data_IF_153334670620
#
_entry.id   IF_153334670620
#
_cell.length_a   1.000
_cell.length_b   1.000
_cell.length_c   1.000
_cell.angle_alpha   90.00
_cell.angle_beta   90.00
_cell.angle_gamma   90.00
#
_symmetry.space_group_name_H-M   'P 1'
#
loop_
_entity.id
_entity.type
_entity.pdbx_description
1 polymer ?
#
# COMPACT_ATOMS: atom_id res chain seq x y z
N UNK A 1 -16.34 50.18 23.21
CA UNK A 1 -15.37 50.11 22.81
C UNK A 1 -15.68 48.37 22.31
N UNK A 2 -16.27 47.27 21.70
CA UNK A 2 -16.73 45.96 21.90
C UNK A 2 -15.54 45.15 20.94
N UNK A 3 -14.51 44.97 21.19
CA UNK A 3 -13.75 44.24 19.55
C UNK A 3 -14.27 42.70 19.36
N UNK A 4 -15.61 42.93 18.53
CA UNK A 4 -15.62 41.31 18.13
C UNK A 4 -13.89 40.40 17.61
N UNK A 5 -14.29 39.11 18.01
CA UNK A 5 -12.80 38.12 17.88
C UNK A 5 -13.89 37.62 16.22
N UNK A 6 -13.20 37.75 15.49
CA UNK A 6 -14.22 36.65 14.15
C UNK A 6 -14.05 35.51 14.36
N UNK A 7 -14.94 35.01 13.79
CA UNK A 7 -14.57 33.30 14.35
C UNK A 7 -14.54 32.47 13.10
N UNK A 8 -13.63 33.09 12.17
CA UNK A 8 -12.63 32.18 11.07
C UNK A 8 -11.61 31.66 10.92
N UNK A 9 -11.04 30.53 11.08
CA UNK A 9 -10.27 29.92 10.87
C UNK A 9 -9.70 28.76 11.44
N UNK A 10 -10.15 28.26 12.36
CA UNK A 10 -9.63 27.07 13.66
C UNK A 10 -10.24 26.11 13.00
N UNK A 11 -11.69 25.97 12.45
CA UNK A 11 -12.42 24.89 12.23
C UNK A 11 -11.36 24.10 10.87
N UNK A 12 -11.25 25.07 9.85
CA UNK A 12 -11.11 24.48 8.67
C UNK A 12 -9.63 23.49 8.39
N UNK A 13 -8.64 24.83 9.12
CA UNK A 13 -7.33 23.77 9.55
C UNK A 13 -7.13 22.47 10.05
N UNK A 14 -8.10 22.18 11.04
CA UNK A 14 -8.19 21.19 11.66
C UNK A 14 -8.53 19.75 10.62
N UNK A 15 -10.03 19.99 10.38
CA UNK A 15 -10.65 19.77 9.07
C UNK A 15 -9.35 18.78 7.98
N UNK A 16 -8.40 20.09 7.40
CA UNK A 16 -7.54 19.86 6.08
C UNK A 16 -6.28 19.02 6.89
N UNK A 17 -6.18 19.10 7.64
CA UNK A 17 -4.86 18.63 8.61
C UNK A 17 -5.05 16.84 8.95
N UNK A 18 -6.34 16.75 9.70
CA UNK A 18 -6.97 15.28 9.62
C UNK A 18 -7.20 14.54 8.71
N UNK A 19 -7.63 15.19 7.35
CA UNK A 19 -7.93 14.54 6.41
C UNK A 19 -6.55 14.54 5.41
N UNK A 20 -5.71 15.57 5.25
CA UNK A 20 -4.28 15.04 4.88
C UNK A 20 -3.21 13.79 5.90
N UNK A 21 -3.60 13.57 6.99
CA UNK A 21 -3.32 12.24 7.86
C UNK A 21 -3.97 11.29 7.52
N UNK A 22 -5.23 11.61 6.64
CA UNK A 22 -5.96 10.42 6.35
C UNK A 22 -5.44 9.86 4.65
N UNK A 23 -4.34 10.70 4.33
CA UNK A 23 -4.18 9.76 3.27
C UNK A 23 -2.96 8.64 3.31
N UNK A 24 -3.36 7.71 2.53
CA UNK A 24 -2.60 6.42 2.33
C UNK A 24 -2.25 6.01 0.55
N UNK A 25 -1.15 4.97 0.39
CA UNK A 25 -1.03 4.73 -0.33
C UNK A 25 -1.07 3.47 -0.79
N UNK A 26 -1.49 3.31 -1.96
CA UNK A 26 -2.35 2.20 -2.24
C UNK A 26 -1.67 1.70 -3.34
N UNK A 27 -1.19 0.35 -3.65
CA UNK A 27 -0.91 -0.33 -4.69
C UNK A 27 -2.04 -0.71 -5.36
N UNK A 28 -2.19 -0.51 -7.20
CA UNK A 28 -3.05 -0.49 -7.79
C UNK A 28 -2.39 -1.43 -8.88
N UNK A 29 -3.47 -2.03 -10.22
CA UNK A 29 -2.93 -2.17 -11.16
C UNK A 29 -3.21 -0.96 -12.05
N UNK A 30 -2.01 -0.56 -13.49
CA UNK A 30 -2.22 0.47 -14.44
C UNK A 30 -3.63 0.26 -15.10
N UNK A 31 -4.32 -1.00 -15.46
CA UNK A 31 -5.43 -1.21 -15.84
C UNK A 31 -6.75 -0.97 -15.12
N UNK A 32 -6.36 -0.64 -13.74
CA UNK A 32 -7.64 -0.56 -13.21
C UNK A 32 -7.78 1.31 -12.75
N UNK A 33 -6.77 1.90 -13.77
CA UNK A 33 -6.79 3.63 -14.24
C UNK A 33 -7.45 4.09 -15.14
N UNK A 34 -7.53 2.75 -16.21
CA UNK A 34 -7.93 3.55 -17.39
C UNK A 34 -9.87 3.82 -17.50
N UNK A 35 -10.59 4.96 -16.85
CA UNK A 35 -12.00 4.80 -16.87
C UNK A 35 -12.42 6.15 -15.73
N UNK A 36 -13.57 6.46 -16.02
CA UNK A 36 -13.54 7.39 -14.87
C UNK A 36 -14.28 5.96 -13.81
N UNK A 37 -13.38 6.34 -12.71
CA UNK A 37 -14.04 5.32 -11.37
C UNK A 37 -14.64 6.42 -10.32
N UNK A 38 -15.84 5.75 -9.64
CA UNK A 38 -16.49 6.79 -8.13
C UNK A 38 -14.72 6.89 -7.57
N UNK A 39 -14.75 8.25 -7.41
CA UNK A 39 -14.14 8.59 -6.88
C UNK A 39 -14.25 9.01 -4.88
N UNK A 40 -13.49 9.64 -4.06
CA UNK A 40 -13.79 10.12 -2.80
C UNK A 40 -15.18 10.91 -2.91
N UNK A 41 -15.37 11.53 -3.95
CA UNK A 41 -16.68 12.87 -4.05
C UNK A 41 -17.97 12.05 -4.51
N UNK A 42 -18.06 10.83 -4.68
CA UNK A 42 -18.98 10.24 -5.09
C UNK A 42 -19.94 10.24 -6.91
N UNK A 43 -18.54 11.23 -7.82
CA UNK A 43 -18.43 10.86 -9.00
C UNK A 43 -17.55 10.54 -9.82
N UNK A 44 -17.97 10.36 -10.88
CA UNK A 44 -16.30 10.26 -12.12
C UNK A 44 -15.53 10.96 -12.35
N UNK A 45 -14.22 11.11 -11.44
CA UNK A 45 -12.88 11.51 -11.70
C UNK A 45 -12.07 10.84 -11.93
N UNK A 46 -10.70 11.09 -12.39
CA UNK A 46 -9.28 10.48 -12.77
C UNK A 46 -8.93 10.30 -11.41
N UNK A 47 -8.80 9.36 -10.34
CA UNK A 47 -7.72 8.78 -9.68
C UNK A 47 -6.16 9.42 -9.65
N UNK A 48 -5.76 10.32 -8.71
CA UNK A 48 -4.54 10.82 -8.38
C UNK A 48 -3.32 9.83 -8.41
N UNK A 49 -2.31 9.61 -8.82
CA UNK A 49 -1.47 8.29 -8.77
C UNK A 49 0.04 8.39 -9.63
N UNK A 50 0.94 8.01 -9.23
CA UNK A 50 2.08 7.56 -9.83
C UNK A 50 2.43 6.22 -10.36
N UNK A 51 3.04 6.11 -11.82
CA UNK A 51 3.50 4.65 -12.24
C UNK A 51 4.59 3.94 -11.48
N UNK A 52 5.05 2.76 -10.77
CA UNK A 52 5.58 2.44 -10.44
C UNK A 52 6.21 1.43 -11.53
N UNK A 53 5.84 0.63 -12.33
CA UNK A 53 6.07 0.02 -12.99
C UNK A 53 5.39 -0.65 -14.44
N UNK A 54 5.52 -1.46 -15.25
CA UNK A 54 5.15 -1.51 -16.55
C UNK A 54 3.28 -2.04 -16.04
N UNK A 55 2.90 -2.75 -14.94
CA UNK A 55 1.49 -2.79 -14.71
C UNK A 55 1.06 -2.23 -13.21
N UNK A 56 2.22 -1.74 -12.72
CA UNK A 56 1.37 -1.04 -11.17
C UNK A 56 1.96 0.55 -11.24
N UNK A 57 0.75 0.85 -10.56
CA UNK A 57 0.96 2.14 -9.68
C UNK A 57 0.76 2.41 -8.75
N UNK A 58 0.91 3.52 -7.97
CA UNK A 58 0.46 3.62 -6.73
C UNK A 58 -0.91 4.65 -6.99
N UNK A 59 -1.57 4.55 -5.74
CA UNK A 59 -2.69 5.31 -5.92
C UNK A 59 -3.01 6.03 -4.42
N UNK A 60 -3.74 6.98 -4.34
CA UNK A 60 -3.58 7.65 -2.99
C UNK A 60 -5.65 7.13 -2.55
N UNK A 61 -5.65 6.27 -0.81
CA UNK A 61 -6.70 6.48 -0.98
C UNK A 61 -6.73 7.69 0.78
N UNK A 62 -8.38 7.85 0.64
CA UNK A 62 -8.50 8.34 1.88
C UNK A 62 -8.74 7.34 3.10
N UNK A 63 -8.49 7.56 4.16
CA UNK A 63 -8.47 6.77 5.76
C UNK A 63 -9.20 7.03 6.47
N UNK A 64 -10.09 7.07 7.10
CA UNK A 64 -10.28 7.01 8.36
C UNK A 64 -9.13 6.95 9.89
N UNK A 65 -8.73 7.67 10.79
CA UNK A 65 -7.64 7.27 11.64
C UNK A 65 -8.34 6.50 12.54
N UNK A 66 -9.36 6.00 12.61
CA UNK A 66 -10.66 5.67 13.59
C UNK A 66 -11.01 4.44 13.17
N UNK A 67 -11.01 3.96 11.84
CA UNK A 67 -11.68 3.02 10.92
C UNK A 67 -11.09 1.86 11.36
N UNK A 68 -11.20 0.84 12.07
CA UNK A 68 -10.92 -0.15 11.72
C UNK A 68 -10.57 -0.83 10.55
N UNK A 69 -9.12 -1.51 10.17
CA UNK A 69 -9.07 -2.04 8.91
C UNK A 69 -9.60 -3.53 8.55
N UNK A 70 -10.32 -3.75 9.42
CA UNK A 70 -11.18 -4.96 9.40
C UNK A 70 -12.40 -5.04 8.55
N UNK A 71 -12.88 -3.49 7.91
CA UNK A 71 -14.09 -3.48 7.55
C UNK A 71 -13.80 -3.34 5.76
N UNK A 72 -14.99 -4.35 5.16
CA UNK A 72 -14.80 -4.52 3.31
C UNK A 72 -15.42 -2.45 3.31
N UNK A 73 -15.26 -1.69 3.52
CA UNK A 73 -15.08 -0.78 3.26
C UNK A 73 -14.52 -0.79 1.74
N UNK A 74 -15.63 0.11 0.57
CA UNK A 74 -14.86 -0.02 -0.89
C UNK A 74 -13.95 0.89 -0.72
N UNK A 75 -12.38 0.40 -1.73
CA UNK A 75 -11.65 1.68 -1.65
C UNK A 75 -11.92 3.35 -1.90
N UNK A 76 -12.06 4.38 -1.65
CA UNK A 76 -12.25 5.50 -2.22
C UNK A 76 -11.20 5.98 -2.46
N UNK A 77 -10.64 5.88 -3.85
CA UNK A 77 -9.80 6.50 -4.41
C UNK A 77 -9.76 7.85 -4.60
N UNK A 78 -8.80 9.01 -4.24
CA UNK A 78 -8.28 10.19 -4.10
C UNK A 78 -8.43 10.90 -5.34
N UNK A 79 -9.14 11.63 -5.74
CA UNK A 79 -9.17 12.30 -7.78
C UNK A 79 -7.78 13.59 -7.55
N UNK A 80 -7.19 13.54 -8.94
CA UNK A 80 -6.60 14.71 -8.90
C UNK A 80 -7.21 16.18 -8.86
N UNK A 81 -8.64 16.36 -8.53
CA UNK A 81 -8.84 17.70 -7.67
C UNK A 81 -8.81 17.49 -6.42
N UNK A 82 -8.98 16.35 -5.78
CA UNK A 82 -9.06 16.92 -4.90
C UNK A 82 -7.42 17.16 -4.33
N UNK A 83 -6.73 15.98 -4.89
CA UNK A 83 -5.05 16.61 -4.11
C UNK A 83 -4.48 17.80 -4.32
N UNK A 84 -5.33 18.59 -5.70
CA UNK A 84 -4.90 20.12 -5.90
C UNK A 84 -5.79 21.09 -5.21
N UNK A 85 -6.63 20.79 -4.82
CA UNK A 85 -7.90 21.50 -3.70
C UNK A 85 -6.87 21.56 -2.49
N UNK A 86 -6.25 20.11 -2.17
CA UNK A 86 -5.33 20.96 -0.90
C UNK A 86 -3.75 21.30 -1.36
N UNK A 87 -4.03 21.68 -2.21
CA UNK A 87 -2.26 22.60 -2.57
C UNK A 87 -0.83 21.65 -2.82
N UNK A 88 -1.20 20.47 -3.17
CA UNK A 88 -0.79 19.35 -3.45
C UNK A 88 -0.31 19.22 -5.03
N UNK A 89 0.79 18.87 -5.09
CA UNK A 89 1.10 18.13 -6.26
C UNK A 89 1.16 16.25 -5.58
N UNK A 90 1.07 15.68 -7.31
CA UNK A 90 1.17 14.13 -6.71
C UNK A 90 2.26 13.57 -6.30
N UNK A 91 3.01 13.77 -6.17
CA UNK A 91 4.69 13.72 -6.04
C UNK A 91 4.73 14.25 -4.52
N UNK A 92 4.42 15.45 -4.24
CA UNK A 92 4.05 15.94 -2.32
C UNK A 92 3.26 14.86 -1.90
N UNK A 93 1.85 14.51 -2.44
CA UNK A 93 0.94 13.91 -2.08
C UNK A 93 1.51 12.03 -1.83
N UNK A 94 2.45 11.68 -3.06
CA UNK A 94 2.97 10.36 -2.89
C UNK A 94 3.62 10.43 -1.46
N UNK A 95 4.93 11.48 -1.26
CA UNK A 95 6.02 11.49 -0.12
C UNK A 95 4.85 11.58 0.85
N UNK A 96 3.68 12.27 1.31
CA UNK A 96 2.89 12.44 2.75
C UNK A 96 2.39 11.52 2.39
N UNK A 97 1.85 10.56 1.60
CA UNK A 97 1.22 9.25 1.94
C UNK A 97 1.91 8.16 2.37
N UNK A 98 3.50 8.30 1.74
CA UNK A 98 4.22 7.64 2.51
C UNK A 98 4.73 7.61 4.08
N UNK A 99 4.84 9.15 4.34
CA UNK A 99 4.91 9.24 5.85
C UNK A 99 4.05 9.04 6.80
N UNK A 100 2.56 9.16 6.61
CA UNK A 100 1.34 8.86 6.83
C UNK A 100 0.86 7.25 7.26
N UNK A 101 1.69 6.51 6.23
CA UNK A 101 1.69 4.73 6.25
C UNK A 101 2.67 4.65 7.65
N UNK A 102 3.93 4.92 7.42
CA UNK A 102 5.12 5.15 8.52
C UNK A 102 4.37 5.27 10.13
N UNK A 103 2.98 6.55 9.92
CA UNK A 103 3.18 6.86 11.55
C UNK A 103 2.19 6.28 11.55
N UNK A 104 1.04 5.86 11.24
CA UNK A 104 -0.08 4.57 11.60
C UNK A 104 0.67 3.06 12.05
N UNK A 105 2.16 2.87 11.42
CA UNK A 105 2.51 1.79 12.12
C UNK A 105 3.30 2.23 13.09
N UNK A 106 3.64 2.87 13.51
CA UNK A 106 4.71 2.83 14.64
C UNK A 106 3.91 2.98 15.90
N UNK A 107 4.60 2.23 16.88
CA UNK A 107 4.71 1.95 18.08
C UNK A 107 5.66 2.75 18.84
N UNK A 108 5.24 2.48 20.29
CA UNK A 108 6.36 3.22 20.78
C UNK A 108 8.09 2.59 20.91
N UNK A 109 7.66 1.33 20.08
CA UNK A 109 9.09 0.24 20.06
C UNK A 109 9.28 0.33 18.66
N UNK A 110 8.78 1.20 17.86
CA UNK A 110 9.11 1.74 16.46
C UNK A 110 8.16 1.14 15.21
N UNK A 111 8.35 0.84 14.56
CA UNK A 111 7.37 0.07 13.34
C UNK A 111 7.30 -1.15 13.25
N UNK A 112 5.93 -1.63 13.32
CA UNK A 112 5.41 -2.70 13.60
C UNK A 112 4.24 -3.70 12.39
N UNK A 113 5.30 -4.93 12.40
CA UNK A 113 5.09 -5.93 11.32
C UNK A 113 4.45 -6.85 12.04
N UNK A 114 3.50 -7.69 11.82
CA UNK A 114 2.91 -8.76 12.17
C UNK A 114 3.16 -9.91 11.16
N UNK A 115 3.99 -10.85 11.70
CA UNK A 115 4.63 -11.75 10.39
C UNK A 115 4.22 -13.47 10.91
N UNK A 116 3.57 -14.31 9.98
CA UNK A 116 3.54 -15.67 10.28
C UNK A 116 3.75 -16.67 9.18
N UNK A 117 4.02 -17.76 9.02
CA UNK A 117 4.45 -18.78 8.06
C UNK A 117 3.29 -18.59 7.13
N UNK A 118 3.69 -18.48 5.33
CA UNK A 118 3.45 -18.71 4.27
C UNK A 118 2.20 -19.96 4.40
N UNK A 119 2.98 -21.01 5.50
CA UNK A 119 2.05 -22.36 4.87
C UNK A 119 0.70 -22.29 5.47
N UNK A 120 0.26 -21.43 6.70
CA UNK A 120 -0.73 -20.73 6.72
C UNK A 120 -2.17 -20.65 5.64
N UNK A 121 -1.01 -19.74 4.61
CA UNK A 121 -2.63 -19.40 3.41
C UNK A 121 -1.80 -20.12 2.33
N UNK A 122 -0.85 -20.69 2.04
CA UNK A 122 -0.34 -21.58 0.76
C UNK A 122 0.98 -23.06 1.80
N UNK A 123 -0.30 -23.82 1.32
CA UNK A 123 0.01 -24.89 2.09
C UNK A 123 1.66 -26.16 1.56
N UNK A 124 1.89 -26.08 2.40
CA UNK A 124 3.39 -26.28 1.90
C UNK A 124 5.03 -25.59 1.46
N UNK A 125 4.12 -24.01 1.33
CA UNK A 125 5.40 -22.98 1.03
C UNK A 125 5.84 -22.76 2.87
N UNK A 126 7.23 -23.50 3.00
CA UNK A 126 8.08 -23.54 4.24
C UNK A 126 8.73 -21.97 4.22
N UNK A 127 9.34 -21.76 2.53
CA UNK A 127 9.98 -20.45 2.26
C UNK A 127 9.67 -19.14 2.55
N UNK A 128 8.32 -19.10 2.90
CA UNK A 128 7.93 -17.96 2.52
C UNK A 128 7.22 -17.50 3.81
N UNK A 129 6.98 -15.78 4.33
CA UNK A 129 6.74 -15.03 5.21
C UNK A 129 5.56 -14.12 4.83
N UNK A 130 3.98 -14.48 5.59
CA UNK A 130 3.50 -13.83 5.26
C UNK A 130 3.36 -12.42 5.85
N UNK A 131 3.29 -11.23 5.42
CA UNK A 131 3.34 -10.19 5.89
C UNK A 131 2.02 -9.33 6.56
N UNK A 132 1.81 -8.92 7.43
CA UNK A 132 0.78 -7.89 8.03
C UNK A 132 0.83 -6.20 8.50
N UNK A 133 0.88 -5.42 7.67
CA UNK A 133 0.93 -4.14 8.46
C UNK A 133 -0.40 -3.72 9.05
N UNK A 134 -0.30 -2.97 10.58
CA UNK A 134 -1.12 -2.04 11.30
C UNK A 134 -1.51 -0.83 10.28
N UNK A 135 -2.65 -0.58 10.64
CA UNK A 135 -3.58 0.94 10.48
C UNK A 135 -3.24 0.83 8.60
N UNK A 136 -2.92 0.05 7.87
CA UNK A 136 -2.81 -0.21 6.54
C UNK A 136 -2.97 -1.94 5.74
N UNK A 137 -3.22 -1.55 4.29
CA UNK A 137 -3.21 -2.79 3.84
C UNK A 137 -1.62 -2.81 3.60
N UNK A 138 -1.26 -4.51 3.87
CA UNK A 138 0.28 -4.58 3.55
C UNK A 138 1.05 -4.28 2.42
N UNK A 139 0.30 -4.26 1.06
CA UNK A 139 0.56 -3.85 -0.51
C UNK A 139 1.10 -2.36 0.02
N UNK A 140 0.64 -1.62 0.35
CA UNK A 140 0.55 -0.38 0.51
C UNK A 140 2.27 0.16 0.95
N UNK A 141 2.80 -0.73 1.80
CA UNK A 141 4.11 -0.76 1.72
C UNK A 141 5.21 -0.43 0.87
N UNK A 142 4.69 -1.02 -0.17
CA UNK A 142 5.38 -1.41 -1.98
C UNK A 142 5.84 -0.57 -2.74
N UNK A 143 4.31 0.46 -2.10
CA UNK A 143 4.06 1.11 -2.84
C UNK A 143 4.78 2.79 -3.15
N UNK A 144 5.72 2.92 -1.84
CA UNK A 144 6.46 4.03 -2.30
C UNK A 144 7.98 3.24 -2.18
N UNK A 145 8.85 4.21 -2.13
CA UNK A 145 10.46 3.93 -2.46
C UNK A 145 10.92 3.50 -0.83
N UNK A 146 10.82 4.59 -0.22
CA UNK A 146 11.07 4.73 1.24
C UNK A 146 10.97 3.58 2.04
N UNK A 147 9.32 3.50 2.12
CA UNK A 147 8.32 2.33 2.65
C UNK A 147 8.66 0.46 2.15
N UNK A 148 8.92 0.70 0.65
CA UNK A 148 9.54 -0.59 0.33
C UNK A 148 10.91 -1.11 0.44
N UNK A 149 12.02 -0.53 1.11
CA UNK A 149 13.13 -0.16 1.49
C UNK A 149 12.82 -0.93 3.06
N UNK A 150 12.24 -0.31 3.95
CA UNK A 150 12.17 -0.43 4.62
C UNK A 150 11.31 -1.86 5.50
N UNK A 151 10.59 -2.52 4.88
CA UNK A 151 10.00 -3.64 4.75
C UNK A 151 10.81 -4.54 3.97
N UNK A 152 11.74 -4.30 3.03
CA UNK A 152 12.68 -5.50 2.23
C UNK A 152 13.06 -5.82 3.25
N UNK A 153 13.93 -4.78 3.95
CA UNK A 153 15.51 -4.19 4.94
C UNK A 153 14.97 -5.27 6.22
N UNK A 154 13.77 -5.04 6.63
CA UNK A 154 13.09 -5.69 7.70
C UNK A 154 12.91 -6.98 7.19
N UNK A 155 12.42 -7.47 6.10
CA UNK A 155 11.99 -9.41 5.88
C UNK A 155 13.64 -9.93 5.70
N UNK A 156 14.78 -9.31 5.15
CA UNK A 156 16.16 -9.78 4.84
C UNK A 156 16.70 -9.77 6.44
N UNK A 157 16.87 -9.10 7.47
CA UNK A 157 16.88 -9.61 8.71
C UNK A 157 15.84 -10.93 9.27
N UNK A 158 14.63 -10.75 8.93
CA UNK A 158 14.17 -11.90 9.27
C UNK A 158 14.36 -13.27 9.23
N UNK A 159 14.66 -13.09 7.46
CA UNK A 159 14.80 -14.25 6.95
C UNK A 159 16.56 -14.67 6.79
N UNK A 160 17.21 -13.95 7.51
CA UNK A 160 18.71 -13.58 7.39
C UNK A 160 19.07 -14.06 5.88
N UNK A 161 18.63 -13.20 5.26
CA UNK A 161 18.53 -13.16 3.55
C UNK A 161 19.92 -12.37 3.64
N UNK A 162 20.87 -12.97 2.49
CA UNK A 162 22.29 -12.05 2.14
C UNK A 162 22.09 -11.32 1.27
N UNK A 163 22.82 -10.17 1.07
CA UNK A 163 22.64 -8.93 0.20
C UNK A 163 22.81 -9.63 -0.69
N UNK A 164 22.90 -10.90 -1.70
CA UNK A 164 23.02 -11.67 -2.79
C UNK A 164 22.20 -12.42 -2.90
N UNK A 165 21.24 -13.17 -1.93
CA UNK A 165 19.93 -13.25 -1.91
C UNK A 165 18.59 -12.85 -2.56
N UNK A 166 17.39 -12.72 -3.28
CA UNK A 166 16.75 -12.27 -4.51
C UNK A 166 15.27 -12.92 -3.14
N UNK A 167 15.20 -11.64 -2.93
CA UNK A 167 13.71 -11.78 -1.97
C UNK A 167 11.92 -11.51 -2.82
N UNK A 168 11.43 -12.60 -3.26
CA UNK A 168 10.15 -12.57 -4.29
C UNK A 168 8.87 -12.09 -3.17
N UNK A 169 8.35 -10.96 -3.68
CA UNK A 169 6.82 -10.51 -3.09
C UNK A 169 6.00 -11.11 -4.23
N UNK A 170 4.90 -12.09 -3.27
CA UNK A 170 3.60 -12.54 -3.94
C UNK A 170 2.57 -11.40 -3.64
N UNK A 171 1.84 -10.61 -4.05
CA UNK A 171 0.98 -9.86 -4.01
C UNK A 171 -0.50 -9.94 -4.57
N UNK A 172 -1.33 -10.91 -4.01
CA UNK A 172 -2.44 -11.57 -4.78
C UNK A 172 -4.04 -10.43 -4.87
N UNK A 173 -3.57 -9.46 -3.42
CA UNK A 173 -4.50 -8.50 -2.81
C UNK A 173 -4.10 -7.53 -1.95
N UNK A 174 -4.55 -6.46 -1.47
CA UNK A 174 -3.89 -5.42 -1.22
C UNK A 174 -3.37 -5.68 0.58
N UNK A 175 -4.25 -6.75 0.91
CA UNK A 175 -4.29 -7.17 2.45
C UNK A 175 -3.41 -8.19 2.69
N UNK A 176 -2.73 -9.06 1.56
CA UNK A 176 -1.64 -10.05 1.12
C UNK A 176 -0.26 -9.87 0.78
N UNK A 177 0.52 -9.67 1.56
CA UNK A 177 1.81 -10.26 1.31
C UNK A 177 2.45 -10.72 1.28
N UNK A 178 2.79 -12.11 0.42
CA UNK A 178 3.71 -12.73 0.86
C UNK A 178 5.71 -12.51 0.62
N UNK A 179 6.46 -12.92 1.68
CA UNK A 179 7.78 -12.90 0.82
C UNK A 179 8.51 -14.14 0.92
N UNK A 180 8.90 -14.53 -0.12
CA UNK A 180 9.89 -15.75 -0.41
C UNK A 180 11.42 -15.29 -0.46
N UNK A 181 12.12 -16.29 0.55
CA UNK A 181 13.34 -15.86 0.63
C UNK A 181 13.78 -17.48 -0.33
N UNK A 182 14.92 -17.32 -0.59
CA UNK A 182 15.98 -18.66 -0.77
C UNK A 182 15.04 -19.24 -1.52
N UNK A 183 14.21 -19.45 -2.83
CA UNK A 183 13.55 -20.18 -3.92
C UNK A 183 14.04 -19.16 -5.19
N UNK A 184 14.38 -20.77 -5.92
CA UNK A 184 14.03 -20.88 -7.55
C UNK A 184 13.00 -19.85 -7.97
N UNK A 185 13.16 -18.96 -8.88
CA UNK A 185 12.27 -18.74 -9.98
C UNK A 185 10.85 -19.34 -9.94
N UNK A 186 11.57 -20.79 -10.81
CA UNK A 186 10.09 -21.37 -11.01
C UNK A 186 9.13 -22.00 -9.80
N UNK A 187 9.72 -21.86 -9.08
CA UNK A 187 9.28 -22.33 -7.75
C UNK A 187 8.42 -21.28 -7.27
N UNK A 188 8.73 -19.90 -7.10
CA UNK A 188 8.12 -18.84 -6.78
C UNK A 188 6.51 -18.38 -7.50
N UNK A 189 7.00 -18.80 -8.93
CA UNK A 189 5.74 -18.67 -10.00
C UNK A 189 5.03 -19.84 -9.62
N UNK A 190 5.42 -20.99 -9.34
CA UNK A 190 4.54 -22.00 -9.07
C UNK A 190 3.58 -21.06 -7.39
N UNK A 191 3.94 -20.68 -7.09
CA UNK A 191 3.27 -20.19 -5.94
C UNK A 191 2.66 -18.86 -6.28
N UNK A 192 3.35 -18.20 -6.96
CA UNK A 192 2.52 -16.74 -7.27
C UNK A 192 0.95 -17.64 -8.28
N UNK A 193 1.12 -18.44 -8.84
CA UNK A 193 0.04 -18.78 -9.50
C UNK A 193 -1.03 -19.84 -8.72
N UNK A 194 -0.70 -20.19 -7.61
CA UNK A 194 -1.18 -21.07 -6.52
C UNK A 194 -2.04 -19.89 -5.61
N UNK A 195 -1.53 -18.88 -5.58
CA UNK A 195 -2.37 -18.05 -4.32
C UNK A 195 -3.18 -16.96 -5.39
N UNK A 196 -2.89 -17.24 -6.39
CA UNK A 196 -3.75 -16.25 -7.47
C UNK A 196 -4.93 -17.07 -7.68
N UNK A 197 -5.21 -18.10 -8.10
CA UNK A 197 -5.90 -18.73 -8.30
C UNK A 197 -6.82 -18.96 -6.98
N UNK A 198 -6.10 -18.94 -6.18
CA UNK A 198 -7.56 -19.19 -4.42
C UNK A 198 -8.17 -17.89 -4.06
N UNK A 199 -7.34 -16.52 -4.99
CA UNK A 199 -7.91 -15.50 -4.30
C UNK A 199 -8.67 -14.91 -6.03
N UNK A 200 -8.71 -15.07 -7.33
CA UNK A 200 -9.29 -15.18 -8.41
C UNK A 200 -10.88 -14.97 -8.18
N UNK A 201 -11.35 -16.27 -6.90
CA UNK A 201 -12.84 -16.12 -6.64
C UNK A 201 -13.55 -15.40 -5.62
N UNK A 202 -12.00 -14.11 -5.33
CA UNK A 202 -12.88 -13.15 -4.73
C UNK A 202 -12.64 -12.26 -5.13
N UNK A 203 -12.43 -11.92 -6.59
CA UNK A 203 -12.19 -11.21 -7.29
C UNK A 203 -10.61 -10.81 -8.09
N UNK A 204 -9.97 -9.17 -8.49
CA UNK A 204 -9.07 -9.03 -9.32
C UNK A 204 -7.89 -9.17 -8.67
N UNK A 205 -7.02 -10.37 -9.11
CA UNK A 205 -5.27 -10.28 -9.00
C UNK A 205 -4.87 -9.31 -8.92
N UNK A 206 -3.83 -8.71 -7.70
CA UNK A 206 -3.63 -7.16 -7.77
C UNK A 206 -1.95 -7.45 -8.30
N UNK A 207 -0.94 -8.33 -8.17
CA UNK A 207 0.05 -8.35 -8.63
C UNK A 207 0.13 -10.26 -9.34
N UNK A 208 -0.23 -10.32 -10.90
CA UNK A 208 -0.11 -11.70 -10.71
C UNK A 208 1.39 -12.57 -10.79
N UNK A 209 2.25 -11.64 -11.32
CA UNK A 209 3.71 -12.03 -11.52
C UNK A 209 4.67 -11.94 -9.95
N UNK A 210 5.36 -12.32 -9.74
CA UNK A 210 6.00 -12.10 -8.44
C UNK A 210 6.67 -10.31 -8.82
N UNK A 211 6.95 -10.11 -7.72
CA UNK A 211 7.71 -8.80 -7.70
C UNK A 211 9.12 -9.10 -7.17
N UNK A 212 9.62 -8.14 -7.62
CA UNK A 212 11.22 -7.64 -6.74
C UNK A 212 11.06 -6.38 -6.22
N UNK A 213 12.18 -6.13 -5.18
CA UNK A 213 12.85 -5.04 -5.32
C UNK A 213 14.01 -4.58 -6.35
N UNK A 214 13.38 -3.77 -6.89
CA UNK A 214 14.37 -3.13 -7.59
C UNK A 214 14.73 -1.77 -8.02
N UNK A 215 15.85 -0.63 -7.51
CA UNK A 215 16.29 0.45 -7.54
C UNK A 215 14.65 1.27 -6.56
N UNK A 216 13.91 0.85 -5.53
CA UNK A 216 13.56 1.31 -4.95
C UNK A 216 11.80 1.01 -4.82
N UNK A 217 11.14 0.18 -6.14
CA UNK A 217 10.26 0.22 -6.92
C UNK A 217 10.19 -1.27 -7.14
N UNK A 218 8.87 -1.55 -7.27
CA UNK A 218 8.23 -3.19 -7.31
C UNK A 218 8.32 -3.56 -8.98
N UNK A 219 9.08 -4.38 -9.14
CA UNK A 219 9.54 -4.67 -10.50
C UNK A 219 8.70 -6.36 -10.88
N UNK A 220 8.03 -6.28 -11.87
CA UNK A 220 7.67 -7.85 -11.99
C UNK A 220 8.68 -8.80 -12.60
N UNK A 221 8.62 -9.75 -12.36
CA UNK A 221 10.17 -10.62 -12.47
C UNK A 221 9.72 -12.36 -13.56
#
# INVERSE_FOLDING_TARGET
>A
MTTAIAPEKFESLDFEAIALAGLLPALARRKDLSGATLTDQGFGDTPAGVQLSRQLSVLFLQRDEFADTSTHAPRAFVSHRTISGFGLSTRRAWDLAAANLQRRALTAQGLRFRTRCAAEILPGCKEGIQIQARGAEASAWLAHPQTFSIMDSHLRRLTHATARQTLYYLVPDPATVVALHDSPLKRVRHWSRRINEQRRLRGAVLAPEPLLWANGFPLEA
#
